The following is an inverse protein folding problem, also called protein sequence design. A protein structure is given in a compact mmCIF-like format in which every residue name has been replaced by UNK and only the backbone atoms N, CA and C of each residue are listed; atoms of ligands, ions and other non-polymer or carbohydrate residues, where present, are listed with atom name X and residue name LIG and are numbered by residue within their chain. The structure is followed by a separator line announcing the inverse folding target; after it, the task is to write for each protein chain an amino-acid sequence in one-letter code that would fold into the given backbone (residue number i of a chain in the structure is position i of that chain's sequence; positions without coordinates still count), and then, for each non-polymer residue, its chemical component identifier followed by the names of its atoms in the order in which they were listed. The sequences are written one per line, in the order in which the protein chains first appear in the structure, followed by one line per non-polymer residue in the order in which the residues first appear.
data_IF_639226466150
#
_entry.id   IF_639226466150
#
_cell.length_a   1.000
_cell.length_b   1.000
_cell.length_c   1.000
_cell.angle_alpha   90.00
_cell.angle_beta   90.00
_cell.angle_gamma   90.00
#
_symmetry.space_group_name_H-M   'P 1'
#
loop_
_entity.id
_entity.type
_entity.pdbx_description
1 polymer ?
#
# COMPACT_ATOMS: atom_id res chain seq x y z
N UNK A 1 -15.33 55.85 2.33
CA UNK A 1 -15.80 54.66 2.05
C UNK A 1 -15.53 53.20 1.87
N UNK A 2 -14.84 53.03 3.41
CA UNK A 2 -14.54 51.49 3.36
C UNK A 2 -15.04 50.43 3.35
N UNK A 3 -14.94 49.85 2.15
CA UNK A 3 -15.46 48.53 1.53
C UNK A 3 -14.41 47.64 2.13
N UNK A 4 -13.81 47.21 3.43
CA UNK A 4 -13.20 46.02 3.70
C UNK A 4 -13.91 45.59 4.98
N UNK A 5 -14.89 44.81 4.82
CA UNK A 5 -15.23 43.56 5.85
C UNK A 5 -13.92 42.95 6.37
N UNK A 6 -13.37 43.08 7.21
CA UNK A 6 -12.70 41.75 8.30
C UNK A 6 -13.99 40.37 8.25
N UNK A 7 -13.17 39.47 7.21
CA UNK A 7 -13.65 37.72 7.54
C UNK A 7 -12.45 37.43 8.11
N UNK A 8 -12.72 36.99 9.32
CA UNK A 8 -11.52 36.86 10.35
C UNK A 8 -10.94 35.67 9.78
N UNK A 9 -9.03 35.94 10.05
CA UNK A 9 -8.15 35.03 9.83
C UNK A 9 -8.50 33.69 10.86
N UNK A 10 -9.60 32.53 9.91
CA UNK A 10 -9.74 31.25 10.21
C UNK A 10 -8.47 30.82 10.79
N UNK A 11 -7.98 30.48 11.85
CA UNK A 11 -6.53 29.15 12.08
C UNK A 11 -7.29 27.90 11.46
N UNK A 12 -6.64 27.56 10.05
CA UNK A 12 -6.90 25.93 10.19
C UNK A 12 -6.43 25.30 10.97
N UNK A 13 -7.26 24.56 12.36
CA UNK A 13 -6.98 23.86 13.19
C UNK A 13 -6.63 22.80 12.46
N UNK A 14 -5.21 22.31 12.73
CA UNK A 14 -5.14 21.14 11.65
C UNK A 14 -5.10 19.83 12.54
N UNK A 15 -6.03 19.65 13.84
CA UNK A 15 -6.58 19.29 15.23
C UNK A 15 -7.72 18.48 14.05
N UNK A 16 -8.36 19.01 12.73
CA UNK A 16 -9.50 18.15 12.58
C UNK A 16 -9.14 16.92 11.78
N UNK A 17 -9.39 15.93 12.73
CA UNK A 17 -9.82 14.57 12.41
C UNK A 17 -9.71 13.92 11.11
N UNK A 18 -8.31 13.72 10.38
CA UNK A 18 -8.45 13.10 9.05
C UNK A 18 -9.20 12.64 8.90
N UNK A 19 -10.79 12.41 8.27
CA UNK A 19 -11.72 11.22 8.46
C UNK A 19 -11.57 10.77 6.92
N UNK A 20 -10.50 9.85 7.17
CA UNK A 20 -10.13 9.04 6.13
C UNK A 20 -11.23 8.00 5.83
N UNK A 21 -12.09 7.97 4.74
CA UNK A 21 -13.20 6.75 4.43
C UNK A 21 -12.51 5.50 4.23
N UNK A 22 -13.38 5.18 4.58
CA UNK A 22 -12.60 3.39 4.63
C UNK A 22 -12.46 2.78 2.69
N UNK A 23 -12.94 3.30 1.88
CA UNK A 23 -13.32 2.31 0.63
C UNK A 23 -11.70 3.31 -0.02
N UNK A 24 -11.37 4.68 0.63
CA UNK A 24 -9.89 5.25 0.28
C UNK A 24 -8.73 4.29 0.92
N UNK A 25 -8.90 4.14 2.21
CA UNK A 25 -8.24 2.82 3.04
C UNK A 25 -8.11 1.72 2.12
N UNK A 26 -8.76 1.27 1.87
CA UNK A 26 -9.07 -0.27 1.06
C UNK A 26 -8.42 0.08 -0.66
N UNK A 27 -8.83 1.48 -1.15
CA UNK A 27 -7.85 1.58 -2.47
C UNK A 27 -6.49 1.37 -2.23
N UNK A 28 -6.04 2.24 -1.41
CA UNK A 28 -4.83 2.40 -1.09
C UNK A 28 -4.02 1.00 -0.90
N UNK A 29 -4.31 0.25 -0.32
CA UNK A 29 -4.23 -1.41 0.26
C UNK A 29 -3.98 -2.19 -1.04
N UNK A 30 -5.39 -2.24 -1.68
CA UNK A 30 -5.28 -2.68 -3.13
C UNK A 30 -4.09 -2.25 -4.05
N UNK A 31 -4.12 -1.00 -4.22
CA UNK A 31 -2.48 -0.54 -5.38
C UNK A 31 -1.38 -1.22 -4.53
N UNK A 32 -1.08 -0.78 -3.09
CA UNK A 32 0.10 -1.44 -2.75
C UNK A 32 0.58 -2.48 -2.87
N UNK A 33 -0.58 -3.72 -2.78
CA UNK A 33 -0.76 -5.77 -2.90
C UNK A 33 -0.56 -5.16 -4.28
N UNK A 34 -1.34 -4.88 -5.17
CA UNK A 34 -0.88 -4.96 -6.63
C UNK A 34 0.44 -4.52 -7.09
N UNK A 35 1.14 -3.32 -6.38
CA UNK A 35 2.71 -3.18 -6.79
C UNK A 35 3.74 -4.33 -5.90
N UNK A 36 3.33 -4.80 -4.77
CA UNK A 36 4.21 -5.67 -4.32
C UNK A 36 4.32 -6.80 -5.07
N UNK A 37 3.30 -7.09 -6.12
CA UNK A 37 2.84 -8.90 -6.01
C UNK A 37 3.82 -8.69 -7.50
N UNK A 38 4.03 -7.10 -8.64
CA UNK A 38 4.64 -6.95 -9.23
C UNK A 38 6.06 -7.41 -8.91
N UNK A 39 6.45 -6.82 -8.03
CA UNK A 39 7.96 -6.82 -7.38
C UNK A 39 8.43 -8.02 -7.26
N UNK A 40 7.35 -9.21 -7.48
CA UNK A 40 7.63 -11.09 -7.30
C UNK A 40 8.09 -11.42 -8.27
N UNK A 41 8.88 -12.16 -8.50
CA UNK A 41 9.63 -13.21 -9.69
C UNK A 41 8.53 -14.06 -10.35
N UNK A 42 8.48 -14.10 -11.84
CA UNK A 42 7.32 -14.61 -12.20
C UNK A 42 6.65 -16.04 -11.57
N UNK A 43 7.80 -16.71 -10.75
CA UNK A 43 7.25 -18.30 -10.57
C UNK A 43 6.63 -18.19 -9.18
N UNK A 44 6.68 -17.05 -8.63
CA UNK A 44 6.15 -16.85 -6.74
C UNK A 44 4.61 -16.19 -7.33
N UNK A 45 4.52 -14.94 -8.08
CA UNK A 45 3.51 -14.32 -8.78
C UNK A 45 1.95 -15.89 -9.18
N UNK A 46 2.52 -16.38 -10.14
CA UNK A 46 1.92 -17.38 -10.93
C UNK A 46 1.16 -18.36 -9.95
N UNK A 47 1.81 -18.90 -8.76
CA UNK A 47 1.19 -19.74 -7.51
C UNK A 47 0.42 -18.64 -6.53
N UNK A 48 0.58 -17.37 -6.63
CA UNK A 48 -0.38 -16.72 -5.69
C UNK A 48 -1.32 -16.67 -6.63
N UNK A 49 -1.68 -16.11 -7.87
CA UNK A 49 -2.88 -15.81 -8.35
C UNK A 49 -3.72 -17.72 -8.86
N UNK A 50 -2.93 -18.78 -8.62
CA UNK A 50 -3.40 -19.84 -9.20
C UNK A 50 -4.07 -20.33 -7.75
N UNK A 51 -3.72 -19.85 -6.55
CA UNK A 51 -4.36 -20.16 -5.09
C UNK A 51 -4.95 -19.80 -4.85
N UNK A 52 -5.20 -17.92 -4.78
CA UNK A 52 -6.11 -17.00 -4.40
C UNK A 52 -6.81 -16.40 -5.30
N UNK A 53 -6.45 -16.40 -6.81
CA UNK A 53 -7.44 -15.94 -7.89
C UNK A 53 -8.23 -17.13 -8.61
N UNK A 54 -7.34 -18.23 -8.89
CA UNK A 54 -8.09 -19.07 -9.43
C UNK A 54 -8.53 -20.55 -8.82
N UNK A 55 -8.16 -20.76 -7.30
CA UNK A 55 -8.68 -21.38 -6.31
C UNK A 55 -8.54 -22.80 -6.54
N UNK A 56 -7.68 -23.37 -7.17
CA UNK A 56 -6.48 -24.19 -7.42
C UNK A 56 -5.92 -24.79 -5.92
N UNK A 57 -6.49 -26.07 -6.06
CA UNK A 57 -5.66 -26.97 -4.55
C UNK A 57 -4.12 -27.10 -5.09
N UNK A 58 -3.19 -27.74 -4.35
CA UNK A 58 -2.33 -27.40 -4.44
C UNK A 58 -1.45 -29.11 -5.21
N UNK A 59 -2.50 -29.95 -5.13
CA UNK A 59 -2.53 -30.54 -6.45
C UNK A 59 -2.46 -30.60 -7.65
N UNK A 60 -3.75 -29.67 -7.78
CA UNK A 60 -4.04 -28.99 -9.21
C UNK A 60 -2.98 -28.04 -9.99
N UNK A 61 -2.33 -27.56 -8.83
CA UNK A 61 -1.17 -26.09 -9.32
C UNK A 61 -0.05 -27.20 -9.44
N UNK A 62 0.04 -28.27 -8.82
CA UNK A 62 1.26 -29.67 -9.21
C UNK A 62 0.91 -29.86 -10.93
N UNK A 63 0.12 -30.31 -11.25
CA UNK A 63 -0.24 -30.95 -12.26
C UNK A 63 -0.39 -29.51 -13.53
N UNK A 64 -0.74 -28.43 -12.93
CA UNK A 64 -1.12 -27.35 -13.91
C UNK A 64 0.04 -26.93 -14.38
N UNK A 65 1.46 -26.77 -13.14
CA UNK A 65 2.45 -26.46 -13.67
C UNK A 65 3.82 -27.14 -13.65
N UNK A 66 3.39 -28.71 -13.87
CA UNK A 66 4.29 -29.50 -14.07
C UNK A 66 5.67 -29.81 -12.71
N UNK A 67 5.07 -29.70 -11.93
CA UNK A 67 6.20 -29.70 -10.80
C UNK A 67 5.51 -30.43 -9.38
N UNK A 68 6.66 -30.68 -8.50
CA UNK A 68 6.09 -31.47 -7.39
C UNK A 68 5.24 -30.80 -6.41
N UNK A 69 4.64 -31.00 -5.60
CA UNK A 69 3.47 -30.36 -4.67
C UNK A 69 3.90 -30.12 -3.90
N UNK A 70 5.57 -30.94 -3.26
CA UNK A 70 6.58 -29.67 -2.33
C UNK A 70 6.90 -28.49 -2.89
N UNK A 71 7.26 -28.60 -4.36
CA UNK A 71 8.05 -27.53 -5.18
C UNK A 71 6.56 -26.30 -4.77
N UNK A 72 5.63 -26.73 -5.13
CA UNK A 72 4.36 -25.38 -5.17
C UNK A 72 4.23 -24.93 -3.82
N UNK A 73 4.21 -25.73 -2.50
CA UNK A 73 4.25 -25.41 -1.15
C UNK A 73 5.12 -24.98 -1.06
N UNK A 74 6.49 -24.77 -1.32
CA UNK A 74 7.52 -24.23 -1.28
C UNK A 74 7.44 -22.74 -2.12
N UNK A 75 7.29 -22.76 -3.40
CA UNK A 75 6.87 -21.47 -3.90
C UNK A 75 5.69 -20.57 -3.32
N UNK A 76 4.74 -21.01 -3.06
CA UNK A 76 3.92 -20.83 -2.60
C UNK A 76 4.28 -20.11 -0.40
N UNK A 77 4.71 -20.65 -0.19
CA UNK A 77 4.82 -20.02 1.42
C UNK A 77 6.09 -18.54 1.03
N UNK A 78 6.63 -19.51 0.20
CA UNK A 78 8.19 -18.21 0.01
C UNK A 78 7.65 -16.90 -0.89
N UNK A 79 6.61 -17.18 -1.61
CA UNK A 79 5.81 -15.73 -2.11
C UNK A 79 5.26 -15.02 -1.21
N UNK A 80 4.62 -16.05 -0.70
CA UNK A 80 4.22 -14.61 0.46
C UNK A 80 5.11 -14.54 1.95
N UNK A 81 6.17 -14.38 2.43
CA UNK A 81 7.63 -14.13 2.86
C UNK A 81 7.50 -13.20 1.98
N UNK A 82 8.35 -13.46 0.57
CA UNK A 82 8.87 -12.10 0.13
C UNK A 82 7.59 -10.90 0.25
N UNK A 83 6.35 -11.40 -0.39
CA UNK A 83 5.53 -10.38 0.02
C UNK A 83 4.97 -9.26 1.27
N UNK A 84 5.42 -9.93 2.53
CA UNK A 84 5.60 -9.63 3.82
C UNK A 84 6.79 -8.41 4.02
N UNK A 85 7.97 -9.50 3.23
CA UNK A 85 8.85 -8.46 3.29
C UNK A 85 9.04 -6.84 2.83
N UNK A 86 8.63 -6.97 1.50
CA UNK A 86 8.20 -5.87 0.76
C UNK A 86 6.93 -5.13 1.51
N UNK A 87 6.02 -5.19 1.76
CA UNK A 87 5.48 -4.20 2.91
C UNK A 87 5.77 -4.12 3.89
N UNK A 88 6.34 -4.80 5.27
CA UNK A 88 7.07 -3.91 5.77
C UNK A 88 8.17 -2.98 5.57
N UNK A 89 8.66 -3.20 4.02
CA UNK A 89 9.64 -2.02 3.75
C UNK A 89 8.95 -0.92 3.70
N UNK A 90 7.89 -0.65 2.68
CA UNK A 90 6.79 0.29 2.84
C UNK A 90 6.26 1.21 4.29
N UNK A 91 6.02 0.21 5.06
CA UNK A 91 5.36 0.50 6.26
C UNK A 91 6.91 1.31 7.10
N UNK A 92 7.71 0.86 7.23
CA UNK A 92 9.22 1.45 7.26
C UNK A 92 9.61 2.68 6.95
N UNK A 93 9.43 2.44 5.49
CA UNK A 93 9.68 3.91 5.04
C UNK A 93 8.76 4.87 5.09
N UNK A 94 7.59 4.70 5.44
CA UNK A 94 6.29 5.50 5.28
C UNK A 94 6.77 5.68 6.92
N UNK A 95 7.06 5.40 7.78
CA UNK A 95 7.06 5.92 9.48
C UNK A 95 8.04 6.25 9.35
N UNK A 96 9.59 6.66 8.92
CA UNK A 96 10.46 7.39 8.57
C UNK A 96 10.47 8.35 8.13
N UNK A 97 9.59 8.15 7.19
CA UNK A 97 9.63 9.93 6.02
C UNK A 97 8.30 10.66 6.96
N UNK A 98 7.65 10.01 7.63
CA UNK A 98 6.91 11.09 8.45
C UNK A 98 7.62 10.89 9.59
N UNK A 99 8.38 10.67 10.44
CA UNK A 99 9.05 10.45 11.38
C UNK A 99 10.35 12.14 10.83
N UNK A 100 10.53 11.86 10.15
CA UNK A 100 12.11 13.25 9.15
C UNK A 100 10.91 13.82 8.31
N UNK A 101 10.31 14.47 7.80
CA UNK A 101 9.11 15.80 7.52
C UNK A 101 9.61 16.54 8.94
N UNK A 102 10.49 17.51 8.33
CA UNK A 102 10.06 19.51 8.99
C UNK A 102 8.71 19.44 9.12
N UNK A 103 8.03 20.03 10.30
CA UNK A 103 6.45 21.03 9.91
C UNK A 103 6.38 21.29 8.65
N UNK A 104 5.41 20.82 8.02
CA UNK A 104 5.32 21.70 6.44
C UNK A 104 5.30 23.22 7.11
N UNK A 105 6.36 24.40 6.84
CA UNK A 105 6.12 25.64 6.98
C UNK A 105 4.78 25.93 6.06
N UNK A 106 3.66 25.70 5.93
CA UNK A 106 2.74 26.51 4.79
C UNK A 106 2.61 28.18 4.84
N UNK A 107 3.86 28.67 5.95
CA UNK A 107 3.69 30.34 5.58
C UNK A 107 4.67 30.72 4.45
N UNK A 108 4.53 30.29 3.26
CA UNK A 108 5.42 30.78 2.36
C UNK A 108 4.74 30.21 0.75
N UNK A 109 3.41 29.67 0.74
CA UNK A 109 2.75 29.38 -0.69
C UNK A 109 1.65 30.37 -0.97
N UNK A 110 1.36 31.29 -0.03
CA UNK A 110 0.30 32.47 -0.02
C UNK A 110 0.83 33.92 0.20
N UNK A 111 1.80 34.41 -0.88
CA UNK A 111 2.08 35.56 -1.11
C UNK A 111 2.36 35.84 -2.41
N UNK A 112 1.73 35.71 -3.53
CA UNK A 112 2.06 36.73 -4.58
C UNK A 112 0.51 36.48 -4.87
#
# INVERSE_FOLDING_TARGET
MDLFHKEDGGEIDFADEVNISEEFIQKVESEMIREVIQLLNEKYKTVLVLYYYEQYSYKEMSEILNIPIGTVKYRLNYAKKQMREHLEGFVYAYKYFLNKRPPIKISGLLND
#
